data_IF_316157826197
#
_entry.id   IF_316157826197
#
_cell.length_a   1.000
_cell.length_b   1.000
_cell.length_c   1.000
_cell.angle_alpha   90.00
_cell.angle_beta   90.00
_cell.angle_gamma   90.00
#
_symmetry.space_group_name_H-M   'P 1'
#
loop_
_entity.id
_entity.type
_entity.pdbx_description
1 polymer ?
#
# COMPACT_ATOMS: atom_id res chain seq x y z
N UNK A 1 2.63 11.57 10.23
CA UNK A 1 3.22 10.16 9.79
C UNK A 1 2.32 9.14 9.78
N UNK A 2 2.14 8.32 8.65
CA UNK A 2 1.22 6.99 8.93
C UNK A 2 1.88 6.13 8.32
N UNK A 3 2.29 4.37 8.99
CA UNK A 3 2.27 3.67 8.08
C UNK A 3 1.14 2.36 7.89
N UNK A 4 1.06 2.56 6.50
CA UNK A 4 -0.13 1.52 6.21
C UNK A 4 1.37 0.05 5.91
N UNK A 5 -0.13 -1.02 6.19
CA UNK A 5 0.12 -2.38 5.74
C UNK A 5 -0.51 -2.67 4.68
N UNK A 6 -0.25 -2.95 3.91
CA UNK A 6 -0.82 -4.01 2.48
C UNK A 6 -0.50 -5.28 2.96
N UNK A 7 -1.27 -6.32 2.30
CA UNK A 7 -1.57 -7.62 1.99
C UNK A 7 -2.02 -8.18 1.34
N UNK A 8 -2.19 -9.48 0.78
CA UNK A 8 -2.74 -10.58 -0.10
C UNK A 8 -2.41 -10.18 -1.83
N UNK A 9 -1.79 -9.05 -2.22
CA UNK A 9 -1.78 -9.22 -3.61
C UNK A 9 -0.45 -10.36 -3.52
N UNK A 10 -0.43 -10.60 -5.31
CA UNK A 10 0.94 -11.45 -5.78
C UNK A 10 2.25 -11.54 -5.50
N UNK A 11 3.00 -12.33 -4.99
CA UNK A 11 4.40 -11.96 -4.81
C UNK A 11 5.57 -11.56 -6.09
N UNK A 12 5.01 -11.44 -7.28
CA UNK A 12 5.46 -11.05 -8.26
C UNK A 12 5.35 -9.59 -8.64
N UNK A 13 4.10 -8.36 -7.61
CA UNK A 13 4.02 -7.39 -7.70
C UNK A 13 4.99 -6.64 -6.99
N UNK A 14 5.87 -5.74 -8.43
CA UNK A 14 7.07 -5.15 -7.50
C UNK A 14 6.75 -3.58 -6.60
N UNK A 15 7.85 -3.47 -6.07
CA UNK A 15 7.85 -2.29 -4.98
C UNK A 15 7.43 -1.47 -5.84
N UNK A 16 7.95 -0.54 -7.31
CA UNK A 16 7.07 0.51 -7.90
C UNK A 16 5.74 -0.06 -8.71
N UNK A 17 5.66 -1.19 -8.46
CA UNK A 17 3.94 -0.77 -8.62
C UNK A 17 2.78 -0.73 -7.16
N UNK A 18 3.75 -1.17 -5.49
CA UNK A 18 2.99 -0.35 -4.77
C UNK A 18 3.34 0.71 -4.90
N UNK A 19 4.28 1.46 -5.25
CA UNK A 19 4.42 3.46 -5.39
C UNK A 19 3.65 3.73 -6.73
N UNK A 20 3.50 2.84 -7.21
CA UNK A 20 2.55 3.83 -8.71
C UNK A 20 1.26 3.60 -7.98
N UNK A 21 0.56 2.70 -7.38
CA UNK A 21 -0.64 2.30 -6.74
C UNK A 21 -0.92 3.67 -6.06
N UNK A 22 0.00 3.39 -4.62
CA UNK A 22 -0.33 4.30 -3.63
C UNK A 22 0.09 5.83 -4.21
N UNK A 23 1.09 6.26 -4.59
CA UNK A 23 0.94 7.72 -5.57
C UNK A 23 -0.07 8.60 -6.52
N UNK A 24 -0.97 7.54 -6.93
CA UNK A 24 -2.25 8.60 -7.13
C UNK A 24 -3.25 8.71 -5.82
N UNK A 25 -2.77 8.41 -4.62
CA UNK A 25 -3.73 8.94 -3.23
C UNK A 25 -2.46 10.24 -2.41
N UNK A 26 -1.30 10.48 -2.45
CA UNK A 26 -0.43 11.48 -2.76
C UNK A 26 1.07 10.91 -2.14
N UNK A 27 1.86 11.48 -1.62
CA UNK A 27 2.68 11.59 -1.16
C UNK A 27 3.84 10.66 -0.97
N UNK A 28 4.21 9.67 -0.91
CA UNK A 28 5.35 8.36 -0.36
C UNK A 28 6.41 8.90 -0.36
N UNK A 29 6.86 8.42 1.46
CA UNK A 29 7.64 9.02 2.04
C UNK A 29 9.02 7.51 1.92
N UNK A 30 8.51 6.48 1.99
CA UNK A 30 8.84 5.03 1.99
C UNK A 30 8.16 3.85 1.43
N UNK A 31 8.61 2.91 0.95
CA UNK A 31 7.94 1.64 0.77
C UNK A 31 9.18 0.47 1.13
N UNK A 32 8.64 -0.44 1.92
CA UNK A 32 8.88 -1.90 2.46
C UNK A 32 8.55 -3.00 2.06
N UNK A 33 8.55 -3.49 0.93
CA UNK A 33 8.14 -4.52 0.48
C UNK A 33 9.27 -6.20 0.72
N UNK A 34 8.15 -7.35 1.59
CA UNK A 34 8.85 -8.31 2.53
C UNK A 34 9.23 -9.49 1.05
N UNK A 35 10.34 -9.63 0.49
CA UNK A 35 10.42 -10.58 -0.70
C UNK A 35 9.70 -11.99 -0.65
N UNK A 36 9.75 -12.30 -1.39
CA UNK A 36 8.68 -13.62 -1.87
C UNK A 36 7.23 -13.37 -0.81
N UNK A 37 6.95 -12.57 -0.07
CA UNK A 37 5.80 -12.20 0.27
C UNK A 37 4.40 -11.60 0.01
N UNK A 38 3.43 -11.29 -0.60
CA UNK A 38 2.29 -10.38 -0.59
C UNK A 38 2.18 -9.53 0.49
N UNK A 39 3.04 -8.50 0.88
CA UNK A 39 3.04 -8.09 2.05
C UNK A 39 4.15 -6.62 1.78
N UNK A 40 3.41 -5.41 1.60
CA UNK A 40 4.20 -4.24 2.18
C UNK A 40 3.96 -3.30 3.08
N UNK A 41 4.98 -2.56 3.47
CA UNK A 41 4.73 -1.55 3.99
C UNK A 41 5.20 -0.02 3.43
N UNK A 42 4.54 0.87 3.64
CA UNK A 42 3.45 2.20 3.23
C UNK A 42 3.55 3.50 4.31
N UNK A 43 4.87 3.94 4.01
CA UNK A 43 4.85 5.65 4.63
C UNK A 43 4.53 6.53 4.20
N UNK A 44 3.73 7.52 4.49
CA UNK A 44 2.85 8.64 4.46
C UNK A 44 2.78 9.67 4.81
N UNK A 45 3.75 10.79 4.94
CA UNK A 45 3.89 11.84 5.31
C UNK A 45 2.70 12.38 6.23
N UNK A 46 1.24 12.64 5.37
CA UNK A 46 0.25 13.13 5.57
C UNK A 46 -1.59 12.27 5.49
N UNK A 47 -1.76 12.56 7.14
CA UNK A 47 -2.63 11.53 7.37
C UNK A 47 -3.92 12.00 6.53
N UNK A 48 -4.45 13.10 5.89
CA UNK A 48 -5.31 12.62 5.11
C UNK A 48 -4.96 11.53 4.27
N UNK A 49 -4.45 11.82 3.28
CA UNK A 49 -3.94 11.02 2.36
C UNK A 49 -3.41 10.09 2.06
N UNK A 50 -3.05 9.49 3.69
CA UNK A 50 -3.28 7.98 4.05
C UNK A 50 -4.78 7.46 3.98
N UNK A 51 -5.40 7.89 5.37
CA UNK A 51 -6.65 7.61 5.31
C UNK A 51 -7.50 7.72 3.85
N UNK A 52 -7.40 8.82 2.62
CA UNK A 52 -7.83 8.06 1.85
C UNK A 52 -6.81 6.96 0.88
N UNK A 53 -6.17 6.39 0.82
CA UNK A 53 -5.87 5.72 0.64
C UNK A 53 -5.88 4.30 0.82
N UNK A 54 -6.12 4.36 2.27
CA UNK A 54 -7.10 3.18 2.86
C UNK A 54 -8.22 3.15 2.64
N UNK A 55 -9.25 4.28 2.93
CA UNK A 55 -11.05 3.74 2.08
C UNK A 55 -10.77 2.94 0.74
N UNK A 56 -10.13 4.06 0.23
CA UNK A 56 -10.09 3.72 -1.20
C UNK A 56 -9.53 2.34 -2.02
N UNK A 57 -8.23 1.49 -1.42
CA UNK A 57 -7.15 1.05 -1.67
C UNK A 57 -7.88 -0.05 -1.22
N UNK A 58 -8.35 -0.45 0.32
CA UNK A 58 -8.76 -1.84 0.90
C UNK A 58 -10.09 -2.11 0.07
N UNK A 59 -9.78 -3.83 0.00
CA UNK A 59 -10.63 -4.14 -1.11
C UNK A 59 -10.57 -3.96 -2.53
N UNK A 60 -9.67 -3.30 -3.13
CA UNK A 60 -9.88 -3.37 -4.27
C UNK A 60 -8.39 -4.67 -4.77
N UNK A 61 -8.20 -4.57 -6.30
CA UNK A 61 -7.53 -5.78 -6.81
C UNK A 61 -5.82 -5.45 -7.44
N UNK A 62 -4.89 -5.95 -7.01
CA UNK A 62 -3.79 -6.10 -7.64
C UNK A 62 -3.36 -6.83 -8.71
N UNK A 63 -3.73 -6.85 -9.64
CA UNK A 63 -3.29 -8.21 -10.74
C UNK A 63 -4.42 -8.86 -10.53
N UNK A 64 -5.56 -9.21 -10.17
CA UNK A 64 -6.78 -9.99 -9.90
C UNK A 64 -7.04 -10.47 -8.46
N UNK A 65 -5.90 -10.19 -7.65
CA UNK A 65 -6.17 -10.63 -6.07
C UNK A 65 -6.57 -9.34 -5.71
N UNK A 66 -7.28 -9.39 -4.52
CA UNK A 66 -7.62 -8.57 -3.56
C UNK A 66 -7.11 -8.37 -2.47
N UNK A 67 -6.73 -6.65 -2.27
CA UNK A 67 -5.60 -6.45 -1.40
C UNK A 67 -6.29 -5.80 0.18
N UNK A 68 -5.74 -6.30 1.02
CA UNK A 68 -6.31 -5.76 2.33
C UNK A 68 -5.46 -4.19 2.62
N UNK A 69 -6.08 -2.97 2.78
CA UNK A 69 -5.14 -1.49 3.52
C UNK A 69 -4.98 -1.42 4.55
N UNK A 70 -4.77 -1.53 5.68
CA UNK A 70 -4.76 -0.86 7.09
C UNK A 70 -3.84 -0.03 7.64
N UNK A 71 -4.35 1.03 8.35
CA UNK A 71 -3.05 2.15 8.99
C UNK A 71 -2.44 1.28 10.16
N UNK A 72 -1.39 1.19 10.30
CA UNK A 72 -0.79 0.76 11.89
C UNK A 72 -1.18 1.70 12.45
N UNK A 73 -0.94 2.36 13.95
CA UNK A 73 -0.19 2.87 15.22
C UNK A 73 1.05 2.75 15.25
#
# INVERSE_FOLDING_TARGET
MKKLRVTGFPPIVSKDEIIRVFGNYGTIKEVKKAFGAGIAYVYMPYDYQASKAVKELNGTKILGREISVVELD
#
